data_IF_438492071465
#
_entry.id   IF_438492071465
#
_cell.length_a   1.000
_cell.length_b   1.000
_cell.length_c   1.000
_cell.angle_alpha   90.00
_cell.angle_beta   90.00
_cell.angle_gamma   90.00
#
_symmetry.space_group_name_H-M   'P 1'
#
loop_
_entity.id
_entity.type
_entity.pdbx_description
1 polymer ?
#
# COMPACT_ATOMS: atom_id res chain seq x y z
N UNK A 1 3.53 6.94 4.44
CA UNK A 1 4.52 7.59 5.11
C UNK A 1 4.60 7.64 6.83
N UNK A 2 3.69 8.07 7.19
CA UNK A 2 3.65 8.45 8.81
C UNK A 2 3.66 6.62 9.46
N UNK A 3 3.52 5.84 9.73
CA UNK A 3 3.25 4.20 10.02
C UNK A 3 5.12 4.08 9.87
N UNK A 4 5.63 4.13 8.72
CA UNK A 4 6.78 3.78 8.44
C UNK A 4 7.93 4.81 9.22
N UNK A 5 7.22 5.72 9.59
CA UNK A 5 8.33 7.10 10.30
C UNK A 5 8.32 6.99 11.37
N UNK A 6 6.87 6.54 12.29
CA UNK A 6 6.86 6.41 13.22
C UNK A 6 6.82 5.37 14.17
N UNK A 7 6.87 3.61 13.35
CA UNK A 7 7.14 2.98 13.83
C UNK A 7 8.19 1.84 13.82
N UNK A 8 9.15 1.66 14.62
CA UNK A 8 10.99 1.50 14.00
C UNK A 8 11.08 0.85 13.52
N UNK A 9 10.62 -0.77 13.30
CA UNK A 9 10.46 -1.97 12.77
C UNK A 9 9.92 -1.68 10.92
N UNK A 10 8.63 -1.19 11.31
CA UNK A 10 8.75 -1.01 9.86
C UNK A 10 9.42 -0.06 8.77
N UNK A 11 9.44 -0.77 7.61
CA UNK A 11 10.50 0.20 6.10
C UNK A 11 9.02 0.49 5.35
N UNK A 12 9.36 1.73 4.63
CA UNK A 12 8.88 2.11 3.88
C UNK A 12 8.58 1.31 2.71
N UNK A 13 9.63 0.36 2.29
CA UNK A 13 10.21 -0.42 0.94
C UNK A 13 9.24 -1.76 1.30
N UNK A 14 8.56 -2.08 2.28
CA UNK A 14 7.76 -2.84 3.08
C UNK A 14 6.26 -2.89 3.11
N UNK A 15 5.39 -2.79 1.87
CA UNK A 15 4.27 -1.88 2.27
C UNK A 15 2.96 -3.00 2.91
N UNK A 16 3.18 -4.53 2.37
CA UNK A 16 2.08 -5.28 2.88
C UNK A 16 2.64 -5.47 4.61
N UNK A 17 3.62 -4.85 5.06
CA UNK A 17 3.80 -4.77 6.60
C UNK A 17 3.03 -3.78 6.92
N UNK A 18 3.62 -2.55 6.45
CA UNK A 18 2.53 -1.28 6.69
C UNK A 18 0.76 -1.83 7.22
N UNK A 19 -0.33 -1.91 5.61
CA UNK A 19 -1.42 -2.33 5.18
C UNK A 19 -1.75 -3.57 6.29
N UNK A 20 -0.98 -4.83 6.94
CA UNK A 20 -1.08 -5.43 8.44
C UNK A 20 -1.04 -4.53 9.33
N UNK A 21 -0.84 -3.31 9.74
CA UNK A 21 -0.35 -2.71 10.79
C UNK A 21 -1.82 -1.58 10.66
N UNK A 22 -2.20 -1.26 9.49
CA UNK A 22 -2.85 -0.44 9.17
C UNK A 22 -4.73 -1.06 9.67
N UNK A 23 -4.96 -2.48 9.02
CA UNK A 23 -5.87 -3.34 9.56
C UNK A 23 -5.75 -3.75 11.42
N UNK A 24 -4.64 -3.86 11.78
CA UNK A 24 -4.46 -4.07 13.73
C UNK A 24 -5.29 -2.97 14.09
N UNK A 25 -4.62 -1.78 13.64
CA UNK A 25 -5.15 -0.58 14.30
C UNK A 25 -6.60 0.26 13.69
N UNK A 26 -7.32 -0.86 12.67
CA UNK A 26 -8.71 -0.56 12.16
C UNK A 26 -8.54 0.98 11.64
N UNK A 27 -7.23 1.54 11.46
CA UNK A 27 -7.22 3.31 10.56
C UNK A 27 -6.12 3.26 9.77
N UNK A 28 -6.31 3.96 8.41
CA UNK A 28 -6.10 4.36 7.64
C UNK A 28 -5.37 5.88 7.69
N UNK A 29 -4.82 6.10 8.81
CA UNK A 29 -3.95 7.14 8.80
C UNK A 29 -4.34 8.01 10.46
N UNK A 30 -4.07 6.94 10.98
CA UNK A 30 -3.90 7.51 12.50
C UNK A 30 -3.06 8.95 13.23
N UNK A 31 -2.22 9.06 12.87
CA UNK A 31 -1.39 10.46 13.16
C UNK A 31 -1.53 11.32 12.78
N UNK A 32 -1.87 12.10 14.04
CA UNK A 32 -1.91 13.58 13.76
C UNK A 32 -0.41 14.61 13.66
N UNK A 33 -1.05 15.21 13.35
CA UNK A 33 0.62 15.88 12.94
C UNK A 33 1.84 15.90 12.26
N UNK A 34 1.49 14.97 11.71
CA UNK A 34 2.41 13.78 10.30
C UNK A 34 2.50 14.17 9.22
N UNK A 35 2.90 13.35 8.18
CA UNK A 35 3.00 14.12 6.73
C UNK A 35 1.89 13.84 6.25
N UNK A 36 0.93 13.08 6.46
CA UNK A 36 -0.32 12.99 5.95
C UNK A 36 -1.02 13.86 6.48
N UNK A 37 -1.82 14.76 5.73
CA UNK A 37 -2.82 16.02 6.02
C UNK A 37 -4.16 15.08 6.34
N UNK A 38 -4.57 15.20 7.75
CA UNK A 38 -5.97 15.45 7.96
C UNK A 38 -6.81 16.26 7.84
N UNK A 39 -7.77 16.28 6.93
CA UNK A 39 -8.84 17.25 6.91
C UNK A 39 -9.91 17.28 8.29
N UNK A 40 -10.41 18.49 9.19
CA UNK A 40 -10.63 18.56 10.21
C UNK A 40 -12.23 18.34 10.27
N UNK A 41 -12.44 17.27 10.15
CA UNK A 41 -13.37 16.82 9.83
C UNK A 41 -14.25 16.28 10.96
N UNK A 42 -15.73 16.23 11.24
CA UNK A 42 -16.73 15.89 12.82
C UNK A 42 -16.41 14.88 13.00
N UNK A 43 -16.25 13.89 11.55
CA UNK A 43 -16.53 12.38 11.69
C UNK A 43 -15.36 12.10 11.34
N UNK A 44 -14.23 10.73 11.88
CA UNK A 44 -13.07 10.32 11.02
C UNK A 44 -13.75 9.30 9.86
N UNK A 45 -13.79 9.53 8.99
CA UNK A 45 -13.63 8.90 7.39
C UNK A 45 -12.48 7.69 7.44
N UNK A 46 -11.55 7.53 8.26
CA UNK A 46 -10.13 7.16 7.80
C UNK A 46 -10.09 6.08 8.67
N UNK A 47 -11.31 5.42 9.58
CA UNK A 47 -11.57 4.39 10.57
C UNK A 47 -12.03 3.47 9.73
N UNK A 48 -11.25 2.27 9.86
CA UNK A 48 -12.21 1.11 9.07
C UNK A 48 -12.84 0.14 9.85
N UNK A 49 -14.24 0.68 9.95
CA UNK A 49 -15.11 -0.07 10.87
C UNK A 49 -15.47 -1.75 10.49
N UNK A 50 -15.60 -1.90 8.68
CA UNK A 50 -16.03 -2.84 8.10
C UNK A 50 -14.59 -3.59 7.63
N UNK A 51 -13.97 -5.15 8.52
CA UNK A 51 -12.98 -5.88 7.49
C UNK A 51 -12.93 -6.00 6.67
N UNK A 52 -12.33 -5.24 5.56
CA UNK A 52 -12.94 -5.65 4.14
C UNK A 52 -12.25 -7.59 3.67
N UNK A 53 -12.72 -7.72 2.97
CA UNK A 53 -12.16 -8.99 2.25
C UNK A 53 -10.63 -9.02 1.71
N UNK A 54 -10.59 -7.72 0.48
CA UNK A 54 -9.48 -7.81 -0.17
C UNK A 54 -9.41 -5.65 0.37
N UNK A 55 -8.25 -5.70 0.70
CA UNK A 55 -7.17 -3.97 0.89
C UNK A 55 -6.63 -3.67 0.19
N UNK A 56 -6.58 -2.56 -0.57
CA UNK A 56 -5.89 -2.27 -2.02
C UNK A 56 -5.29 -1.07 -1.33
N UNK A 57 -4.06 -0.77 -1.64
CA UNK A 57 -3.12 0.67 -1.30
C UNK A 57 -2.06 1.00 -2.63
N UNK A 58 -1.60 1.86 -2.60
CA UNK A 58 -0.85 2.58 -3.74
C UNK A 58 0.42 3.59 -2.92
N UNK A 59 0.48 4.58 -3.62
CA UNK A 59 1.37 5.85 -3.28
C UNK A 59 3.07 5.54 -2.77
N UNK A 60 3.48 4.44 -2.42
CA UNK A 60 4.71 3.67 -2.40
C UNK A 60 5.26 3.24 -3.65
N UNK A 61 5.05 2.96 -4.88
CA UNK A 61 5.14 2.43 -5.94
C UNK A 61 5.69 1.12 -6.20
N UNK A 62 5.31 0.34 -5.31
CA UNK A 62 6.18 -0.88 -5.23
C UNK A 62 4.97 -1.84 -5.82
N UNK A 63 4.73 -2.98 -6.33
CA UNK A 63 4.08 -4.16 -6.49
C UNK A 63 3.99 -5.20 -5.19
N UNK A 64 3.48 -5.35 -4.40
CA UNK A 64 3.21 -6.25 -3.33
C UNK A 64 1.76 -6.99 -2.85
N UNK A 65 1.94 -8.43 -2.88
CA UNK A 65 0.54 -9.06 -2.58
C UNK A 65 1.11 -9.91 -1.40
N UNK A 66 -0.11 -9.57 -0.34
CA UNK A 66 -0.21 -10.32 0.96
C UNK A 66 -1.77 -10.84 1.39
N UNK A 67 -1.17 -11.53 2.60
CA UNK A 67 -2.82 -12.24 3.29
C UNK A 67 -2.47 -11.64 5.08
N UNK A 68 -3.71 -11.04 5.32
CA UNK A 68 -3.47 -10.98 6.79
C UNK A 68 -4.53 -11.86 7.65
N UNK A 69 -4.53 -12.60 7.90
CA UNK A 69 -6.21 -12.95 8.56
C UNK A 69 -7.45 -13.59 7.52
N UNK A 70 -6.50 -13.70 6.45
CA UNK A 70 -7.94 -14.10 5.35
C UNK A 70 -8.54 -12.71 4.53
N UNK A 71 -7.59 -11.60 4.67
CA UNK A 71 -7.70 -10.19 4.12
C UNK A 71 -6.53 -10.28 2.95
N UNK A 72 -6.85 -10.21 2.05
CA UNK A 72 -6.02 -10.15 0.66
C UNK A 72 -5.78 -8.75 0.76
N UNK A 73 -4.41 -8.30 0.82
CA UNK A 73 -3.32 -7.11 1.09
C UNK A 73 -2.89 -6.86 -0.26
N UNK A 74 -3.65 -5.97 -1.32
CA UNK A 74 -2.63 -5.64 -2.39
C UNK A 74 -2.11 -4.05 -2.83
N UNK A 75 -1.08 -4.35 -2.95
CA UNK A 75 -0.26 -2.97 -2.71
C UNK A 75 0.07 -2.39 -4.20
N UNK A 76 -1.06 -1.59 -5.07
CA UNK A 76 -0.50 -1.40 -6.46
C UNK A 76 0.59 -1.04 -6.47
N UNK A 77 1.38 -1.28 -7.54
CA UNK A 77 2.74 -0.30 -8.56
C UNK A 77 2.22 1.16 -8.75
N UNK A 78 3.07 0.94 -9.75
CA UNK A 78 2.66 2.52 -10.67
C UNK A 78 2.95 2.65 -12.31
N UNK A 79 2.01 3.40 -12.36
CA UNK A 79 2.91 3.82 -13.76
C UNK A 79 3.67 4.42 -14.17
N UNK A 80 4.74 5.01 -13.06
CA UNK A 80 5.34 6.05 -12.94
C UNK A 80 6.83 5.64 -13.32
N UNK A 81 7.83 6.04 -14.00
CA UNK A 81 8.98 5.19 -13.76
C UNK A 81 9.54 6.34 -12.69
N UNK A 82 11.01 5.71 -12.04
CA UNK A 82 11.62 6.84 -11.17
C UNK A 82 11.97 8.04 -11.31
N UNK A 83 11.41 8.92 -10.24
CA UNK A 83 11.47 10.28 -10.58
C UNK A 83 12.63 10.56 -9.28
N UNK A 84 13.21 12.09 -10.01
CA UNK A 84 14.29 12.52 -9.21
C UNK A 84 14.68 12.76 -7.71
N UNK A 85 13.18 13.09 -7.30
CA UNK A 85 12.85 12.87 -5.87
C UNK A 85 13.32 11.59 -5.40
N UNK A 86 12.57 10.38 -5.98
CA UNK A 86 13.06 8.57 -5.50
C UNK A 86 14.37 8.21 -5.56
N UNK A 87 14.88 8.72 -6.50
CA UNK A 87 16.46 8.55 -6.37
C UNK A 87 17.10 9.09 -5.36
N UNK A 88 16.85 10.17 -5.18
CA UNK A 88 17.44 11.23 -3.54
C UNK A 88 17.12 10.68 -2.92
N UNK A 89 16.14 9.73 -2.70
CA UNK A 89 15.81 8.96 -1.20
C UNK A 89 16.36 7.39 -1.68
N UNK A 90 16.91 7.19 -2.92
CA UNK A 90 17.96 5.86 -2.86
C UNK A 90 16.47 4.65 -3.07
N UNK A 91 15.12 5.54 -3.05
CA UNK A 91 13.90 4.71 -3.68
C UNK A 91 13.80 4.07 -5.23
N UNK A 92 13.49 2.57 -5.10
CA UNK A 92 13.67 2.03 -6.03
C UNK A 92 11.92 1.66 -6.69
N UNK A 93 11.23 2.34 -7.08
CA UNK A 93 9.96 1.87 -7.55
C UNK A 93 10.14 0.44 -8.60
N UNK A 94 8.53 -0.06 -8.57
CA UNK A 94 8.59 -1.34 -9.28
C UNK A 94 7.24 -1.34 -10.58
N UNK A 95 7.21 -0.60 -11.49
CA UNK A 95 6.15 0.16 -12.31
C UNK A 95 5.67 -0.41 -12.92
N UNK A 96 4.98 -0.17 -14.13
CA UNK A 96 3.87 -1.42 -14.73
C UNK A 96 4.15 -2.75 -14.65
N UNK A 97 3.17 -2.77 -13.26
CA UNK A 97 2.49 -4.00 -12.70
C UNK A 97 1.16 -4.02 -12.15
N UNK A 98 0.30 -4.74 -12.93
CA UNK A 98 -1.23 -4.81 -12.38
C UNK A 98 -1.34 -5.72 -11.68
N UNK A 99 -1.83 -5.93 -10.45
CA UNK A 99 -2.64 -6.90 -9.59
C UNK A 99 -3.64 -7.21 -10.33
N UNK A 100 -4.13 -8.52 -10.78
CA UNK A 100 -5.49 -9.37 -10.93
C UNK A 100 -5.83 -10.33 -9.79
N UNK A 101 -6.80 -9.81 -9.42
CA UNK A 101 -7.27 -11.26 -8.14
C UNK A 101 -8.81 -11.76 -8.44
N UNK A 102 -8.90 -12.92 -8.40
CA UNK A 102 -10.06 -13.74 -9.37
C UNK A 102 -10.63 -13.75 -7.74
N UNK A 103 -12.00 -13.02 -7.95
CA UNK A 103 -13.14 -12.72 -6.91
C UNK A 103 -13.79 -13.84 -6.68
N UNK A 104 -13.80 -14.86 -6.95
CA UNK A 104 -14.06 -16.59 -6.63
C UNK A 104 -13.21 -17.04 -5.63
N UNK A 105 -12.28 -17.47 -5.62
CA UNK A 105 -11.14 -17.78 -5.52
C UNK A 105 -10.01 -17.20 -4.29
N UNK A 106 -10.17 -15.56 -4.62
CA UNK A 106 -9.15 -14.94 -3.49
C UNK A 106 -7.64 -15.21 -4.15
N UNK A 107 -7.60 -15.60 -5.64
CA UNK A 107 -6.60 -15.43 -6.02
C UNK A 107 -5.75 -14.60 -6.33
N UNK A 108 -4.39 -13.83 -6.22
CA UNK A 108 -4.11 -13.14 -6.77
C UNK A 108 -2.84 -13.43 -7.76
N UNK A 109 -2.28 -12.74 -9.22
CA UNK A 109 -1.83 -12.78 -9.83
C UNK A 109 -1.34 -11.15 -9.95
N UNK A 110 0.32 -11.19 -10.53
CA UNK A 110 0.69 -10.08 -10.80
C UNK A 110 1.05 -10.06 -12.87
N UNK A 111 0.35 -9.40 -13.63
CA UNK A 111 0.96 -9.21 -14.78
C UNK A 111 2.10 -7.88 -14.47
N UNK A 112 3.34 -8.46 -14.99
CA UNK A 112 4.21 -7.81 -15.71
C UNK A 112 4.52 -6.94 -17.03
N UNK A 113 4.26 -5.92 -16.86
CA UNK A 113 4.21 -4.93 -18.32
C UNK A 113 6.16 -4.58 -18.79
N UNK A 114 7.05 -4.83 -17.57
CA UNK A 114 8.23 -3.74 -18.26
C UNK A 114 8.92 -4.71 -19.39
N UNK A 115 8.24 -6.14 -19.38
CA UNK A 115 9.28 -7.23 -20.07
C UNK A 115 8.78 -6.66 -21.28
N UNK A 116 9.15 -6.32 -22.40
CA UNK A 116 9.04 -6.38 -23.98
C UNK A 116 8.63 -7.71 -24.45
N UNK A 117 7.00 -7.68 -24.05
CA UNK A 117 6.64 -9.10 -24.87
C UNK A 117 6.36 -9.20 -25.74
N UNK A 118 7.67 -9.30 -26.68
CA UNK A 118 7.23 -9.84 -28.58
C UNK A 118 8.31 -10.47 -28.72
#
# INVERSE_FOLDING_TARGET
>A
LDFATNIQYLKYNDPVEIMKIMLKKHHLAPSYGGYTPLAPEHIDYMIIDKIPDIFVTGHVHLADVGDYRGVKLINASSWQSQTSYQKMLNFIPDPAKIPIINLKTSNVTMMDFNKNSF
#
